data_IF_741601856266
#
_entry.id   IF_741601856266
#
_cell.length_a   1.000
_cell.length_b   1.000
_cell.length_c   1.000
_cell.angle_alpha   90.00
_cell.angle_beta   90.00
_cell.angle_gamma   90.00
#
_symmetry.space_group_name_H-M   'P 1'
#
loop_
_entity.id
_entity.type
_entity.pdbx_description
1 polymer ?
#
# COMPACT_ATOMS: atom_id res chain seq x y z
N UNK A 1 22.33 11.88 -7.69
CA UNK A 1 22.19 13.10 -7.08
C UNK A 1 20.54 12.57 -6.23
N UNK A 2 20.68 12.30 -5.39
CA UNK A 2 19.41 11.65 -4.92
C UNK A 2 17.64 12.14 -5.02
N UNK A 3 17.64 13.59 -4.80
CA UNK A 3 16.48 14.35 -5.24
C UNK A 3 16.34 14.31 -6.63
N UNK A 4 17.52 14.52 -7.75
CA UNK A 4 17.19 14.50 -9.15
C UNK A 4 16.86 13.06 -9.98
N UNK A 5 17.39 12.21 -9.19
CA UNK A 5 17.44 10.94 -9.75
C UNK A 5 16.27 10.48 -9.50
N UNK A 6 15.30 10.77 -7.94
CA UNK A 6 13.61 10.47 -7.44
C UNK A 6 12.77 11.43 -8.28
N UNK A 7 13.23 12.61 -8.15
CA UNK A 7 12.57 13.44 -9.22
C UNK A 7 12.47 13.02 -10.94
N UNK A 8 13.10 12.68 -11.47
CA UNK A 8 13.70 12.31 -12.96
C UNK A 8 12.78 10.70 -13.05
N UNK A 9 12.67 9.77 -11.73
CA UNK A 9 11.87 8.74 -12.04
C UNK A 9 10.64 9.32 -11.81
N UNK A 10 9.80 10.04 -10.90
CA UNK A 10 8.26 10.28 -10.99
C UNK A 10 7.79 10.96 -12.30
N UNK A 11 8.95 11.43 -13.10
CA UNK A 11 8.29 12.23 -14.44
C UNK A 11 8.32 11.20 -15.75
N UNK A 12 9.09 9.43 -15.29
CA UNK A 12 8.95 8.33 -16.12
C UNK A 12 8.11 7.66 -15.53
N UNK A 13 7.49 7.39 -14.20
CA UNK A 13 5.92 7.38 -13.39
C UNK A 13 4.77 7.91 -14.35
N UNK A 14 4.81 9.46 -14.37
CA UNK A 14 3.95 9.83 -15.02
C UNK A 14 3.44 9.93 -16.41
N UNK A 15 4.39 9.74 -17.38
CA UNK A 15 4.54 9.22 -18.64
C UNK A 15 4.05 8.17 -18.86
N UNK A 16 4.48 7.13 -18.06
CA UNK A 16 4.01 5.77 -18.08
C UNK A 16 2.24 5.83 -17.97
N UNK A 17 1.68 6.60 -17.20
CA UNK A 17 0.32 6.65 -16.63
C UNK A 17 -0.33 7.39 -18.32
N UNK A 18 0.36 8.63 -18.30
CA UNK A 18 -0.09 8.72 -19.71
C UNK A 18 -0.39 7.66 -20.56
N UNK A 19 0.22 6.92 -20.93
CA UNK A 19 0.15 6.19 -22.17
C UNK A 19 -1.14 5.20 -22.08
N UNK A 20 -2.10 5.40 -20.61
CA UNK A 20 -3.27 4.71 -20.80
C UNK A 20 -3.49 3.52 -20.21
N UNK A 21 -4.69 2.53 -20.21
CA UNK A 21 -4.36 1.43 -19.65
C UNK A 21 -4.41 0.19 -20.34
N UNK A 22 -3.13 -0.40 -19.83
CA UNK A 22 -2.75 -1.90 -20.34
C UNK A 22 -3.49 -2.66 -20.37
N UNK A 23 -4.31 -3.08 -21.58
CA UNK A 23 -5.02 -4.40 -21.88
C UNK A 23 -4.89 -5.71 -20.80
N UNK A 24 -5.57 -6.28 -20.35
CA UNK A 24 -5.06 -7.64 -19.77
C UNK A 24 -4.20 -8.58 -20.59
N UNK A 25 -4.58 -8.73 -21.68
CA UNK A 25 -3.78 -9.95 -21.85
C UNK A 25 -2.00 -9.41 -22.43
N UNK A 26 -1.56 -8.10 -22.02
CA UNK A 26 -0.54 -7.76 -22.29
C UNK A 26 -0.39 -7.01 -20.50
N UNK A 27 -0.86 -7.85 -19.00
CA UNK A 27 -0.29 -7.52 -17.89
C UNK A 27 1.15 -7.38 -17.77
N UNK A 28 1.68 -8.66 -18.61
CA UNK A 28 3.18 -8.46 -18.06
C UNK A 28 4.02 -7.43 -18.44
N UNK A 29 3.39 -6.63 -19.07
CA UNK A 29 4.26 -5.23 -19.63
C UNK A 29 4.66 -4.93 -17.96
N UNK A 30 2.68 -4.44 -17.67
CA UNK A 30 2.87 -3.66 -16.01
C UNK A 30 4.21 -4.61 -15.33
N UNK A 31 3.80 -5.81 -14.92
CA UNK A 31 4.87 -6.36 -14.25
C UNK A 31 6.35 -6.26 -14.18
N UNK A 32 6.75 -6.67 -15.21
CA UNK A 32 8.03 -6.00 -15.79
C UNK A 32 8.35 -4.64 -15.81
N UNK A 33 7.96 -3.79 -15.58
CA UNK A 33 7.70 -2.08 -15.52
C UNK A 33 7.92 -1.67 -14.04
N UNK A 34 6.85 -2.44 -13.13
CA UNK A 34 6.84 -2.34 -11.86
C UNK A 34 8.38 -3.13 -11.59
N UNK A 35 8.45 -4.06 -11.44
CA UNK A 35 9.84 -4.89 -11.08
C UNK A 35 11.21 -3.79 -11.41
N UNK A 36 11.29 -3.06 -12.78
CA UNK A 36 12.36 -2.42 -12.66
C UNK A 36 12.37 -1.22 -12.11
N UNK A 37 11.28 -0.80 -12.10
CA UNK A 37 11.24 -0.16 -11.15
C UNK A 37 11.09 0.32 -9.47
N UNK A 38 11.14 -0.84 -9.06
CA UNK A 38 11.13 -1.29 -7.78
C UNK A 38 12.69 -1.17 -7.37
N UNK A 39 13.23 -2.17 -8.35
CA UNK A 39 14.71 -1.74 -8.65
C UNK A 39 15.42 -0.97 -8.35
N UNK A 40 15.32 0.48 -9.31
CA UNK A 40 15.68 1.73 -9.24
C UNK A 40 15.18 2.14 -7.90
N UNK A 41 14.02 2.18 -7.48
CA UNK A 41 13.74 2.80 -6.12
C UNK A 41 14.85 1.77 -4.91
N UNK A 42 14.74 0.87 -5.05
CA UNK A 42 16.45 -0.34 -4.54
C UNK A 42 17.67 0.72 -4.22
N UNK A 43 18.20 0.74 -5.28
CA UNK A 43 19.43 1.50 -5.09
C UNK A 43 19.20 2.93 -4.90
N UNK A 44 18.14 3.63 -5.01
CA UNK A 44 18.10 4.79 -4.66
C UNK A 44 17.82 5.19 -3.00
N UNK A 45 17.99 3.90 -2.54
CA UNK A 45 17.98 3.44 -1.19
C UNK A 45 16.80 4.08 -0.80
N UNK A 46 15.50 4.01 -1.42
CA UNK A 46 13.68 3.52 -1.04
C UNK A 46 13.95 2.31 -0.90
N UNK A 47 13.41 2.15 0.67
CA UNK A 47 12.74 1.10 0.88
C UNK A 47 11.71 0.25 -0.18
N UNK A 48 11.63 -1.11 0.43
CA UNK A 48 9.77 -1.39 -0.62
C UNK A 48 8.65 -1.03 -0.29
N UNK A 49 8.48 -1.03 1.16
CA UNK A 49 7.63 -0.49 1.85
C UNK A 49 7.24 1.17 1.64
N UNK A 50 8.69 2.27 1.03
CA UNK A 50 8.16 3.16 0.99
C UNK A 50 7.44 3.37 -0.42
N UNK A 51 8.17 2.52 -1.33
CA UNK A 51 7.67 2.37 -2.75
C UNK A 51 6.25 1.78 -2.76
N UNK A 52 5.69 1.01 -1.95
CA UNK A 52 4.44 0.54 -1.99
C UNK A 52 3.54 1.90 -1.45
N UNK A 53 3.86 2.15 -0.71
CA UNK A 53 2.97 3.79 0.15
C UNK A 53 3.17 4.49 -0.92
N UNK A 54 4.01 5.03 -1.76
CA UNK A 54 4.33 5.95 -2.71
C UNK A 54 2.77 6.00 -3.98
N UNK A 55 3.55 4.79 -4.25
CA UNK A 55 2.24 3.59 -5.28
C UNK A 55 0.78 3.71 -4.92
N UNK A 56 0.95 3.93 -3.33
CA UNK A 56 -0.81 3.78 -2.77
C UNK A 56 -1.53 4.84 -2.62
N UNK A 57 -0.39 6.46 -2.12
CA UNK A 57 -0.90 7.43 -2.26
C UNK A 57 -1.82 8.02 -4.00
N UNK A 58 -1.08 7.48 -5.28
CA UNK A 58 -1.55 7.67 -6.12
C UNK A 58 -3.05 7.03 -6.29
N UNK A 59 -3.04 5.91 -5.80
CA UNK A 59 -4.77 5.09 -5.48
C UNK A 59 -5.36 6.16 -4.79
N UNK A 60 -4.97 6.21 -3.82
CA UNK A 60 -6.03 6.88 -2.68
C UNK A 60 -6.41 8.50 -2.69
N UNK A 61 -5.25 9.34 -4.07
CA UNK A 61 -6.06 10.45 -5.36
C UNK A 61 -7.10 9.98 -5.91
N UNK A 62 -6.96 9.03 -6.54
CA UNK A 62 -8.48 8.29 -7.73
C UNK A 62 -9.14 8.31 -6.92
N UNK A 63 -9.54 7.46 -5.37
CA UNK A 63 -10.30 7.56 -4.65
C UNK A 63 -11.14 8.60 -4.16
N UNK A 64 -10.25 10.11 -3.79
CA UNK A 64 -10.21 11.06 -3.41
C UNK A 64 -11.62 12.01 -4.51
N UNK A 65 -11.09 11.65 -5.91
CA UNK A 65 -11.13 12.39 -6.76
C UNK A 65 -12.74 11.77 -7.12
N UNK A 66 -13.39 10.55 -6.88
CA UNK A 66 -14.49 9.92 -7.11
C UNK A 66 -15.63 10.27 -5.75
N UNK A 67 -16.61 10.74 -6.25
CA UNK A 67 -17.96 10.88 -5.49
C UNK A 67 -18.37 9.55 -5.06
N UNK A 68 -17.37 8.44 -4.07
CA UNK A 68 -17.95 7.49 -4.22
C UNK A 68 -17.71 6.60 -2.77
N UNK A 69 -17.81 7.03 -2.34
CA UNK A 69 -18.23 6.63 -0.91
C UNK A 69 -17.99 5.18 -0.75
N UNK A 70 -18.49 4.30 -1.78
CA UNK A 70 -18.89 2.75 -1.82
C UNK A 70 -17.21 2.37 -2.18
N UNK A 71 -16.40 2.96 -3.06
CA UNK A 71 -15.02 2.77 -3.71
C UNK A 71 -14.28 3.00 -2.02
N UNK A 72 -14.72 3.63 -1.40
CA UNK A 72 -13.78 4.15 -0.41
C UNK A 72 -13.50 3.09 0.51
N UNK A 73 -15.17 2.65 1.14
CA UNK A 73 -15.66 1.59 1.77
C UNK A 73 -14.85 -0.16 1.28
N UNK A 74 -14.89 0.19 -0.03
CA UNK A 74 -14.58 -1.56 -0.63
C UNK A 74 -13.05 -1.28 -0.50
N UNK A 75 -12.00 -0.45 -0.54
CA UNK A 75 -10.31 -0.17 -0.62
C UNK A 75 -10.68 -0.16 1.38
N UNK A 76 -11.36 -0.41 2.35
CA UNK A 76 -11.64 -0.10 3.43
C UNK A 76 -11.75 -1.86 4.01
N UNK A 77 -12.48 -2.35 3.34
CA UNK A 77 -12.74 -3.83 3.31
C UNK A 77 -11.70 -4.68 2.84
N UNK A 78 -10.99 -3.91 1.54
CA UNK A 78 -10.63 -4.72 1.18
C UNK A 78 -8.85 -4.68 2.12
N UNK A 79 -8.65 -3.68 2.42
CA UNK A 79 -7.00 -3.37 3.54
C UNK A 79 -7.17 -4.43 4.71
N UNK A 80 -8.25 -4.38 5.61
CA UNK A 80 -8.54 -4.86 6.19
C UNK A 80 -8.63 -6.51 6.22
N UNK A 81 -9.27 -6.97 5.03
CA UNK A 81 -9.19 -8.72 5.11
C UNK A 81 -7.74 -9.01 4.85
N UNK A 82 -6.63 -7.82 4.12
CA UNK A 82 -5.20 -8.31 3.76
C UNK A 82 -4.58 -8.29 5.05
N UNK A 83 -5.25 -7.65 6.17
CA UNK A 83 -4.35 -7.60 7.65
C UNK A 83 -4.73 -8.85 8.41
N UNK A 84 -5.62 -9.52 8.35
CA UNK A 84 -6.33 -10.92 8.61
C UNK A 84 -5.82 -11.53 8.34
N UNK A 85 -5.72 -11.91 6.73
CA UNK A 85 -5.06 -12.59 6.27
C UNK A 85 -3.53 -13.02 6.77
N UNK A 86 -2.54 -11.76 6.70
CA UNK A 86 -1.67 -11.77 7.52
C UNK A 86 -1.11 -12.20 8.21
N UNK A 87 -2.16 -11.62 9.41
CA UNK A 87 -2.34 -11.89 10.94
C UNK A 87 -2.31 -13.67 11.14
N UNK A 88 -3.59 -14.10 10.07
CA UNK A 88 -3.58 -15.66 10.26
C UNK A 88 -2.43 -16.19 9.92
N UNK A 89 -1.83 -15.91 8.86
CA UNK A 89 -0.60 -16.36 8.37
C UNK A 89 0.80 -16.63 9.34
N UNK A 90 1.21 -15.52 9.83
CA UNK A 90 2.01 -15.06 10.95
C UNK A 90 1.23 -16.25 12.20
N UNK A 91 0.62 -16.32 12.57
CA UNK A 91 0.10 -17.15 13.71
C UNK A 91 0.25 -18.65 13.51
N UNK A 92 -0.06 -18.82 11.83
CA UNK A 92 0.33 -20.29 11.45
C UNK A 92 1.79 -20.69 11.89
N UNK A 93 2.24 -19.93 11.00
CA UNK A 93 3.59 -20.21 11.54
C UNK A 93 4.63 -20.08 12.50
N UNK A 94 4.21 -19.18 13.82
CA UNK A 94 4.21 -19.76 14.90
C UNK A 94 4.01 -20.68 15.84
N UNK A 95 2.76 -20.76 15.05
CA UNK A 95 2.39 -22.16 16.09
C UNK A 95 3.13 -23.45 15.52
N UNK A 96 3.64 -23.24 13.85
CA UNK A 96 4.81 -24.19 13.63
C UNK A 96 5.68 -24.33 13.92
N UNK A 97 6.06 -23.21 14.24
CA UNK A 97 7.59 -23.36 15.47
C UNK A 97 7.52 -23.55 16.63
N UNK A 98 6.65 -23.68 17.15
CA UNK A 98 5.94 -24.67 18.61
C UNK A 98 6.59 -26.21 18.48
N UNK A 99 5.78 -26.58 17.31
CA UNK A 99 6.03 -28.00 16.84
C UNK A 99 7.92 -28.40 17.03
N UNK A 100 8.65 -27.19 16.71
CA UNK A 100 9.96 -27.35 16.58
C UNK A 100 10.95 -27.17 17.65
N UNK A 101 10.68 -27.09 18.87
CA UNK A 101 10.90 -26.40 20.24
C UNK A 101 11.48 -27.17 20.67
N UNK A 102 11.84 -28.24 20.49
CA UNK A 102 12.54 -29.40 20.26
C UNK A 102 13.89 -29.78 19.77
N UNK A 103 13.62 -29.13 18.21
CA UNK A 103 14.78 -29.07 17.59
C UNK A 103 15.79 -27.52 17.71
N UNK A 104 17.24 -28.42 17.53
CA UNK A 104 18.79 -27.60 17.01
C UNK A 104 18.24 -25.96 16.80
N UNK A 105 18.23 -25.23 16.91
CA UNK A 105 18.12 -23.58 16.34
C UNK A 105 18.93 -23.45 15.14
N UNK A 106 19.95 -24.25 14.67
CA UNK A 106 20.51 -24.39 13.10
C UNK A 106 19.55 -24.80 11.95
N UNK A 107 17.93 -25.79 12.08
CA UNK A 107 17.64 -25.98 11.59
C UNK A 107 17.40 -25.30 10.26
N UNK A 108 17.88 -26.12 8.99
CA UNK A 108 16.98 -24.99 7.69
C UNK A 108 15.33 -24.44 7.62
N UNK A 109 14.77 -25.32 8.48
CA UNK A 109 13.51 -25.70 7.86
C UNK A 109 12.61 -23.89 9.53
N UNK A 110 13.73 -24.14 10.41
CA UNK A 110 13.42 -23.39 11.79
C UNK A 110 14.05 -21.49 10.82
N UNK A 111 14.74 -21.77 10.10
CA UNK A 111 15.06 -20.34 9.62
C UNK A 111 14.06 -19.61 8.21
N UNK A 112 13.49 -20.86 7.39
CA UNK A 112 13.24 -20.40 6.37
C UNK A 112 11.68 -19.95 7.16
N UNK A 113 10.82 -20.37 8.22
CA UNK A 113 9.93 -20.48 8.55
C UNK A 113 10.21 -19.28 9.65
N UNK A 114 10.63 -18.83 10.14
CA UNK A 114 11.50 -17.05 10.70
C UNK A 114 11.20 -16.47 9.36
N UNK A 115 12.02 -16.47 8.58
CA UNK A 115 12.36 -15.73 7.38
C UNK A 115 10.53 -15.51 6.51
N UNK A 116 9.96 -16.21 6.88
CA UNK A 116 8.66 -15.79 6.55
C UNK A 116 7.67 -15.22 6.96
N UNK A 117 8.18 -15.86 8.33
CA UNK A 117 7.08 -14.70 9.25
C UNK A 117 7.91 -13.20 9.34
N UNK A 118 8.77 -13.21 9.21
CA UNK A 118 9.46 -11.58 9.16
C UNK A 118 8.26 -11.18 7.87
N UNK A 119 8.80 -11.76 7.08
CA UNK A 119 7.76 -10.96 5.58
C UNK A 119 6.97 -10.80 5.59
N UNK A 120 5.81 -11.86 6.25
CA UNK A 120 4.87 -11.37 6.66
C UNK A 120 4.50 -10.31 7.63
N UNK A 121 5.34 -10.19 8.28
CA UNK A 121 5.25 -8.67 9.42
C UNK A 121 5.77 -7.64 8.54
N UNK A 122 6.63 -7.48 7.94
CA UNK A 122 6.61 -6.71 6.87
C UNK A 122 5.98 -5.88 5.98
N UNK A 123 4.99 -7.07 5.64
CA UNK A 123 3.70 -6.89 4.82
C UNK A 123 2.61 -6.48 5.67
N UNK A 124 2.67 -6.82 6.83
CA UNK A 124 1.28 -6.26 7.88
C UNK A 124 1.63 -4.60 8.05
N UNK A 125 2.89 -4.69 8.46
CA UNK A 125 2.87 -3.10 8.53
C UNK A 125 2.91 -2.33 7.21
N UNK A 126 3.21 -2.80 6.20
CA UNK A 126 2.83 -1.80 5.04
C UNK A 126 1.20 -1.88 4.92
N UNK A 127 0.78 -2.50 5.24
CA UNK A 127 -0.98 -2.89 5.13
C UNK A 127 -1.56 -1.89 6.36
N UNK A 128 -0.84 -2.20 7.67
CA UNK A 128 -1.61 -1.25 8.69
C UNK A 128 -1.22 0.52 8.00
N UNK A 129 -0.07 0.72 7.18
CA UNK A 129 0.23 2.10 6.68
C UNK A 129 -1.10 2.56 5.98
N UNK A 130 -1.05 2.04 4.90
CA UNK A 130 -2.36 2.10 3.87
C UNK A 130 -3.25 2.21 4.51
N UNK A 131 -4.27 1.58 5.34
CA UNK A 131 -5.13 1.47 6.19
C UNK A 131 -5.17 3.23 7.18
N UNK A 132 -3.82 3.58 7.19
CA UNK A 132 -4.01 4.88 8.32
C UNK A 132 -3.84 5.69 7.11
N UNK A 133 -3.69 6.06 6.05
CA UNK A 133 -3.95 6.62 5.16
C UNK A 133 -5.06 7.03 4.68
N UNK A 134 -5.51 5.95 4.16
CA UNK A 134 -7.22 5.86 4.27
C UNK A 134 -7.73 6.87 4.99
N UNK A 135 -7.56 6.19 6.62
CA UNK A 135 -8.61 6.81 7.18
C UNK A 135 -8.65 8.43 7.53
N UNK A 136 -6.99 8.77 6.85
CA UNK A 136 -6.64 10.05 7.24
C UNK A 136 -7.65 10.59 6.20
N UNK A 137 -6.99 10.64 4.77
CA UNK A 137 -8.09 10.76 3.32
C UNK A 137 -9.18 10.91 3.66
N UNK A 138 -10.09 9.85 4.32
CA UNK A 138 -11.65 10.19 4.78
C UNK A 138 -12.01 10.84 5.94
N UNK A 139 -10.63 11.37 6.94
CA UNK A 139 -11.32 12.39 7.76
C UNK A 139 -10.95 13.72 7.34
N UNK A 140 -10.47 13.98 6.13
CA UNK A 140 -9.86 15.22 5.76
C UNK A 140 -11.27 15.11 4.27
N UNK A 141 -11.51 14.47 3.86
CA UNK A 141 -13.00 14.65 2.96
C UNK A 141 -14.12 14.92 3.93
N UNK A 142 -14.49 14.08 4.99
CA UNK A 142 -15.44 14.80 5.88
C UNK A 142 -15.32 16.03 6.73
N UNK A 143 -14.23 16.33 6.17
CA UNK A 143 -13.88 18.19 7.05
C UNK A 143 -14.56 18.84 6.38
N UNK A 144 -13.83 18.51 4.75
CA UNK A 144 -13.97 19.61 4.06
C UNK A 144 -15.62 19.98 3.53
N UNK A 145 -16.29 18.27 3.55
CA UNK A 145 -17.74 18.70 3.49
C UNK A 145 -18.81 19.49 4.78
N UNK A 146 -18.09 19.29 5.88
CA UNK A 146 -18.85 20.01 6.89
C UNK A 146 -18.36 21.15 6.51
N UNK A 147 -17.33 21.78 6.52
CA UNK A 147 -16.72 23.32 6.29
C UNK A 147 -17.69 23.93 4.97
N UNK A 148 -17.84 23.18 4.01
CA UNK A 148 -18.74 23.73 2.76
C UNK A 148 -20.33 24.04 3.01
N UNK A 149 -20.69 22.83 3.98
CA UNK A 149 -22.23 23.01 4.29
C UNK A 149 -22.30 24.33 5.50
N UNK A 150 -21.09 24.46 6.42
CA UNK A 150 -21.28 25.81 7.25
C UNK A 150 -21.13 26.68 6.76
N UNK A 151 -20.08 26.83 5.11
CA UNK A 151 -20.28 27.98 4.51
C UNK A 151 -21.70 28.58 3.73
N UNK A 152 -22.49 27.29 3.42
CA UNK A 152 -23.36 27.73 2.39
C UNK A 152 -24.48 28.15 3.17
N UNK A 153 -24.29 27.42 4.56
CA UNK A 153 -25.84 28.06 5.12
C UNK A 153 -25.52 29.37 5.61
N UNK A 154 -24.54 29.78 5.62
CA UNK A 154 -24.18 30.91 6.16
C UNK A 154 -24.81 31.79 5.54
N UNK A 155 -24.52 31.36 4.22
CA UNK A 155 -24.89 32.71 2.82
C UNK A 155 -26.42 32.25 1.95
N UNK A 156 -26.73 31.72 2.84
CA UNK A 156 -28.36 31.71 2.34
C UNK A 156 -29.16 32.49 3.60
N UNK A 157 -28.87 32.94 4.27
CA UNK A 157 -29.33 33.82 5.42
C UNK A 157 -29.09 35.15 5.49
N UNK A 158 -28.66 36.13 4.75
CA UNK A 158 -28.67 37.12 4.34
C UNK A 158 -29.47 37.70 2.78
#
# INVERSE_FOLDING_TARGET
DKEKDLATLKSFIDEWKNYGRVPFNKKNINVKYNTILDAILKKLGVSKQESELMKYGDKLKKLANADNDRALLNERTFIRRKIDESLSEIRQLENNLLFFSNTSGDNPLVKDVVKNIDRHKETLVTWKAKLKNLNILQHNLNKEEIQTEEETDSSEDD
#
